data_IF_778459275356
#
_entry.id   IF_778459275356
#
_cell.length_a   1.000
_cell.length_b   1.000
_cell.length_c   1.000
_cell.angle_alpha   90.00
_cell.angle_beta   90.00
_cell.angle_gamma   90.00
#
_symmetry.space_group_name_H-M   'P 1'
#
loop_
_entity.id
_entity.type
_entity.pdbx_description
1 polymer ?
#
# COMPACT_ATOMS: atom_id res chain seq x y z
N UNK A 1 2.80 -3.55 -12.18
CA UNK A 1 2.42 -3.95 -11.07
C UNK A 1 3.75 -5.11 -10.61
N UNK A 2 4.80 -4.66 -10.87
CA UNK A 2 6.07 -4.78 -10.20
C UNK A 2 6.95 -3.10 -10.03
N UNK A 3 7.92 -3.11 -9.33
CA UNK A 3 7.83 -1.38 -9.13
C UNK A 3 7.32 -0.18 -9.65
N UNK A 4 5.79 -0.02 -9.33
CA UNK A 4 5.29 0.96 -9.49
C UNK A 4 4.96 1.83 -8.65
N UNK A 5 4.67 3.05 -8.72
CA UNK A 5 4.84 3.93 -7.99
C UNK A 5 2.79 4.07 -7.44
N UNK A 6 2.86 4.38 -5.82
CA UNK A 6 2.09 4.23 -5.10
C UNK A 6 1.77 5.15 -3.96
N UNK A 7 1.05 5.82 -3.87
CA UNK A 7 0.92 6.32 -2.43
C UNK A 7 0.39 5.91 -1.34
N UNK A 8 1.27 5.69 -0.16
CA UNK A 8 0.71 4.69 0.78
C UNK A 8 0.03 5.51 1.61
N UNK A 9 -1.01 4.85 2.35
CA UNK A 9 -1.38 5.22 3.43
C UNK A 9 -1.59 4.43 4.44
N UNK A 10 -1.52 4.82 6.18
CA UNK A 10 -1.79 4.46 7.17
C UNK A 10 -1.57 5.35 8.17
N UNK A 11 -3.39 5.37 8.81
CA UNK A 11 -3.53 6.84 10.17
C UNK A 11 -2.89 7.76 9.79
N UNK A 12 -1.71 7.96 9.93
CA UNK A 12 -1.23 9.83 9.88
C UNK A 12 0.19 9.61 9.02
N UNK A 13 0.39 8.28 8.02
CA UNK A 13 1.37 8.08 7.53
C UNK A 13 1.23 8.16 6.14
N UNK A 14 1.42 8.78 5.57
CA UNK A 14 1.13 9.21 3.57
C UNK A 14 2.48 9.89 3.37
N UNK A 15 2.61 8.50 2.20
CA UNK A 15 3.83 8.71 1.57
C UNK A 15 3.93 8.11 -0.28
N UNK A 16 4.92 8.85 -1.22
CA UNK A 16 4.61 8.05 -2.23
C UNK A 16 6.06 6.79 -2.18
N UNK A 17 5.55 6.04 -2.70
CA UNK A 17 6.30 4.56 -2.78
C UNK A 17 6.65 4.10 -3.64
N UNK A 18 7.24 2.76 -3.92
CA UNK A 18 7.56 1.93 -5.13
C UNK A 18 6.92 0.66 -4.28
N UNK A 19 6.26 0.18 -5.50
CA UNK A 19 5.74 -1.17 -4.40
C UNK A 19 6.17 -2.27 -5.37
N UNK A 20 6.60 -3.71 -4.64
CA UNK A 20 6.74 -5.07 -4.81
C UNK A 20 5.90 -5.63 -4.64
N UNK A 21 4.92 -6.56 -5.04
CA UNK A 21 3.71 -7.13 -4.77
C UNK A 21 4.13 -8.75 -5.15
N UNK A 22 3.99 -9.39 -4.12
CA UNK A 22 4.12 -11.02 -4.13
C UNK A 22 3.48 -11.69 -3.34
N UNK A 23 2.27 -12.53 -3.91
CA UNK A 23 1.23 -13.20 -3.65
C UNK A 23 1.07 -15.13 -3.72
N UNK A 24 0.53 -15.47 -2.62
CA UNK A 24 0.90 -16.80 -2.13
C UNK A 24 -0.48 -17.16 -2.10
N UNK A 25 -0.87 -18.57 -1.90
CA UNK A 25 -2.52 -19.37 -1.20
C UNK A 25 -3.02 -18.41 -0.24
N UNK A 26 -2.14 -17.73 0.75
CA UNK A 26 -3.35 -17.04 2.17
C UNK A 26 -3.17 -15.49 1.64
N UNK A 27 -2.10 -14.53 0.74
CA UNK A 27 -2.75 -13.42 0.80
C UNK A 27 -1.82 -12.89 0.03
N UNK A 28 -1.57 -11.37 0.20
CA UNK A 28 -0.07 -10.69 -0.66
C UNK A 28 0.49 -10.33 0.52
N UNK A 29 1.65 -10.02 -0.08
CA UNK A 29 2.72 -9.25 0.70
C UNK A 29 3.33 -8.31 -0.19
N UNK A 30 3.30 -6.93 0.52
CA UNK A 30 3.73 -5.76 -0.48
C UNK A 30 5.10 -5.32 -0.06
N UNK A 31 6.28 -4.96 -0.19
CA UNK A 31 7.31 -4.70 -0.13
C UNK A 31 7.30 -3.19 -0.34
N UNK A 32 7.54 -1.84 0.55
CA UNK A 32 7.31 -0.27 0.31
C UNK A 32 8.67 -0.27 0.54
N UNK A 33 9.20 0.48 -1.11
CA UNK A 33 10.70 1.15 -1.14
C UNK A 33 9.69 2.63 -1.35
N UNK A 34 10.74 3.96 -0.31
CA UNK A 34 10.67 4.90 -0.22
C UNK A 34 12.13 6.12 0.21
N UNK A 35 12.10 7.03 -0.45
CA UNK A 35 13.31 8.20 -0.27
C UNK A 35 13.12 8.45 1.26
N UNK A 36 11.64 8.35 1.52
CA UNK A 36 11.79 9.10 2.64
C UNK A 36 11.64 8.63 4.39
N UNK A 37 11.33 7.15 4.12
CA UNK A 37 11.01 5.67 5.20
C UNK A 37 12.34 4.88 4.50
N UNK A 38 12.87 4.40 5.43
CA UNK A 38 13.35 2.66 5.45
C UNK A 38 12.42 1.97 4.83
N UNK A 39 12.43 0.99 3.75
CA UNK A 39 12.34 -0.09 3.55
C UNK A 39 11.41 -0.86 4.31
N UNK A 40 9.99 -1.13 4.15
CA UNK A 40 9.23 -2.43 5.01
C UNK A 40 8.37 -2.83 4.23
N UNK A 41 7.25 -4.15 5.05
CA UNK A 41 7.03 -4.79 4.46
C UNK A 41 5.46 -4.77 5.23
N UNK A 42 4.11 -4.53 4.12
CA UNK A 42 2.90 -4.99 5.01
C UNK A 42 2.28 -6.29 4.41
N UNK A 43 1.79 -6.92 4.77
CA UNK A 43 0.85 -7.92 4.41
C UNK A 43 -0.35 -7.90 4.87
N UNK A 44 -1.23 -8.83 3.76
CA UNK A 44 -2.67 -9.11 4.27
C UNK A 44 -3.27 -10.41 3.50
N UNK A 45 -4.12 -10.77 4.15
CA UNK A 45 -4.99 -12.23 4.04
C UNK A 45 -6.30 -11.93 2.81
N UNK A 46 -6.58 -12.66 1.70
CA UNK A 46 -7.34 -12.52 0.66
C UNK A 46 -8.60 -11.67 1.62
N UNK A 47 -9.38 -12.70 2.05
CA UNK A 47 -10.52 -12.16 2.75
C UNK A 47 -10.53 -10.45 3.62
N UNK A 48 -9.04 -9.85 3.66
CA UNK A 48 -9.42 -8.49 4.44
C UNK A 48 -8.69 -7.40 3.13
N UNK A 49 -8.39 -8.29 2.19
CA UNK A 49 -7.79 -7.30 1.28
C UNK A 49 -9.23 -6.63 0.29
N UNK A 50 -9.34 -5.29 -0.11
CA UNK A 50 -10.15 -5.26 -0.79
C UNK A 50 -9.37 -4.37 -1.03
N UNK A 51 -10.19 -4.40 -2.96
CA UNK A 51 -10.20 -3.51 -3.82
C UNK A 51 -10.88 -2.40 -4.37
N UNK A 52 -10.16 -1.16 -4.77
CA UNK A 52 -11.18 -0.14 -5.25
C UNK A 52 -10.77 -0.23 -6.81
N UNK A 53 -11.57 1.24 -7.69
CA UNK A 53 -11.36 1.73 -8.50
C UNK A 53 -9.80 2.06 -9.09
N UNK A 54 -9.02 2.52 -7.94
CA UNK A 54 -7.77 3.47 -7.88
C UNK A 54 -6.67 3.19 -6.48
N UNK A 55 -7.75 1.87 -5.75
CA UNK A 55 -6.96 2.03 -4.65
C UNK A 55 -6.91 -0.15 -3.87
N UNK A 56 -6.25 -0.47 -3.19
CA UNK A 56 -5.85 -1.63 -2.37
C UNK A 56 -5.56 -1.28 -1.02
N UNK A 57 -6.82 -1.94 -0.48
CA UNK A 57 -6.40 -1.90 1.13
C UNK A 57 -6.53 -3.27 1.84
N UNK A 58 -6.20 -3.23 3.26
CA UNK A 58 -6.36 -4.27 3.93
C UNK A 58 -7.29 -3.60 5.41
N UNK A 59 -8.76 -4.25 5.61
CA UNK A 59 -9.67 -3.59 6.32
C UNK A 59 -9.71 -3.73 7.68
N UNK A 60 -8.41 -4.79 7.89
CA UNK A 60 -8.16 -5.04 9.65
C UNK A 60 -7.11 -4.30 10.05
N UNK A 61 -5.78 -4.09 9.03
CA UNK A 61 -4.77 -3.55 9.36
C UNK A 61 -4.43 -1.84 9.26
N UNK A 62 -4.99 -1.33 8.54
CA UNK A 62 -5.58 0.10 8.37
C UNK A 62 -4.77 0.48 7.52
N UNK A 63 -4.12 -0.40 6.40
CA UNK A 63 -3.14 0.09 5.11
C UNK A 63 -3.89 0.18 3.94
N UNK A 64 -3.54 0.96 2.92
CA UNK A 64 -4.22 1.14 2.15
C UNK A 64 -2.54 1.96 0.80
N UNK A 65 -2.99 1.73 -0.39
CA UNK A 65 -2.15 1.96 -1.45
C UNK A 65 -3.12 2.64 -2.22
N UNK A 66 -2.87 3.87 -2.91
CA UNK A 66 -3.58 4.34 -3.77
C UNK A 66 -2.48 4.59 -5.40
N UNK A 67 -3.29 4.71 -6.35
CA UNK A 67 -2.57 4.87 -7.86
C UNK A 67 -2.29 6.51 -7.29
N UNK A 68 -3.08 7.57 -6.74
CA UNK A 68 -3.23 8.86 -6.97
C UNK A 68 -2.68 9.40 -5.36
N UNK A 69 -2.41 10.12 -4.99
CA UNK A 69 -2.53 11.08 -3.75
C UNK A 69 -4.16 11.15 -2.99
N UNK A 70 -4.26 10.52 -2.02
CA UNK A 70 -5.22 10.73 -1.58
C UNK A 70 -6.22 11.90 -0.86
N UNK A 71 -4.89 12.36 0.17
CA UNK A 71 -5.24 13.50 0.62
C UNK A 71 -4.01 14.88 -0.01
N UNK A 72 -4.11 15.10 -1.10
CA UNK A 72 -2.86 16.25 -1.47
C UNK A 72 -2.85 17.48 -0.88
N UNK A 73 -4.14 17.86 -0.06
CA UNK A 73 -4.19 19.28 0.97
C UNK A 73 -3.33 18.99 1.97
N UNK A 74 -2.29 17.76 2.46
CA UNK A 74 -1.68 17.67 3.63
C UNK A 74 -0.18 17.98 2.86
N UNK A 75 0.59 18.67 1.80
CA UNK A 75 1.78 18.29 1.68
C UNK A 75 1.71 20.25 0.78
#
# INVERSE_FOLDING_TARGET
FQGSKMWFHEKHLLFESTVNIETDAWGARITLSSIAHPDFTISGRWDMIRFGLDYIGCAMVGWSLYSECPYPEWF
#
